data_IF_783588533952
#
_entry.id   IF_783588533952
#
_cell.length_a   1.000
_cell.length_b   1.000
_cell.length_c   1.000
_cell.angle_alpha   90.00
_cell.angle_beta   90.00
_cell.angle_gamma   90.00
#
_symmetry.space_group_name_H-M   'P 1'
#
loop_
_entity.id
_entity.type
_entity.pdbx_description
1 polymer ?
#
# COMPACT_ATOMS: atom_id res chain seq x y z
N UNK A 1 -10.61 -2.49 7.17
CA UNK A 1 -10.19 -2.70 5.56
C UNK A 1 -11.17 -1.52 4.83
N UNK A 2 -11.85 -1.01 5.01
CA UNK A 2 -12.58 0.31 4.47
C UNK A 2 -11.53 1.15 4.33
N UNK A 3 -11.23 1.26 5.70
CA UNK A 3 -10.71 2.79 5.67
C UNK A 3 -9.34 3.10 4.96
N UNK A 4 -8.50 1.60 4.95
CA UNK A 4 -6.96 1.63 3.68
C UNK A 4 -7.63 1.52 2.53
N UNK A 5 -8.51 0.93 1.85
CA UNK A 5 -9.42 1.31 0.44
C UNK A 5 -9.49 2.69 0.12
N UNK A 6 -10.28 3.34 1.13
CA UNK A 6 -10.54 4.55 0.90
C UNK A 6 -9.70 5.40 0.85
N UNK A 7 -8.29 5.47 1.24
CA UNK A 7 -7.13 6.59 1.33
C UNK A 7 -6.51 6.06 0.28
N UNK A 8 -6.41 5.07 -0.61
CA UNK A 8 -5.87 4.81 -1.61
C UNK A 8 -6.81 4.67 -2.91
N UNK A 9 -7.64 4.51 -2.72
CA UNK A 9 -8.74 4.35 -4.65
C UNK A 9 -9.58 5.60 -4.30
N UNK A 10 -9.90 5.88 -3.28
CA UNK A 10 -11.19 6.70 -2.86
C UNK A 10 -12.44 6.31 -2.34
N UNK A 11 -13.22 7.52 -1.73
CA UNK A 11 -14.97 6.58 -1.86
C UNK A 11 -15.39 5.74 -2.85
N UNK A 12 -15.61 5.98 -3.74
CA UNK A 12 -16.57 5.54 -4.80
C UNK A 12 -15.97 4.60 -5.36
N UNK A 13 -14.69 4.05 -5.53
CA UNK A 13 -13.91 3.28 -6.12
C UNK A 13 -14.02 2.03 -4.65
N UNK A 14 -13.60 2.62 -3.67
CA UNK A 14 -13.90 1.14 -2.23
C UNK A 14 -15.32 1.48 -2.36
N UNK A 15 -16.32 2.10 -2.61
CA UNK A 15 -17.90 1.42 -2.22
C UNK A 15 -18.24 0.46 -3.37
N UNK A 16 -17.44 0.73 -4.92
CA UNK A 16 -17.69 -0.39 -5.86
C UNK A 16 -17.16 -1.93 -5.74
N UNK A 17 -15.60 -1.85 -4.96
CA UNK A 17 -15.08 -2.39 -4.82
C UNK A 17 -15.88 -3.69 -3.50
N UNK A 18 -16.23 -2.86 -2.74
CA UNK A 18 -16.60 -3.84 -1.20
C UNK A 18 -17.73 -4.57 -1.66
N UNK A 19 -19.04 -3.62 -2.31
CA UNK A 19 -20.44 -4.27 -2.66
C UNK A 19 -20.24 -4.93 -3.50
N UNK A 20 -19.41 -4.81 -4.64
CA UNK A 20 -19.39 -5.90 -5.88
C UNK A 20 -18.04 -7.29 -5.96
N UNK A 21 -17.49 -6.79 -4.59
CA UNK A 21 -16.19 -7.64 -4.72
C UNK A 21 -15.60 -7.73 -5.77
N UNK A 22 -15.37 -6.45 -6.57
CA UNK A 22 -14.61 -6.18 -7.88
C UNK A 22 -12.92 -6.64 -7.39
N UNK A 23 -12.50 -7.37 -8.36
CA UNK A 23 -10.63 -7.65 -8.42
C UNK A 23 -10.09 -6.68 -9.38
N UNK A 24 -8.76 -5.85 -8.98
CA UNK A 24 -8.17 -5.72 -9.64
C UNK A 24 -7.25 -6.51 -10.29
N UNK A 25 -6.97 -6.06 -11.75
CA UNK A 25 -6.27 -6.37 -12.33
C UNK A 25 -4.91 -6.02 -11.91
N UNK A 26 -3.61 -6.62 -11.74
CA UNK A 26 -2.35 -5.90 -10.97
C UNK A 26 -1.89 -4.64 -12.25
N UNK A 27 -2.50 -4.22 -13.68
CA UNK A 27 -2.05 -3.40 -14.12
C UNK A 27 -2.96 -2.19 -13.48
N UNK A 28 -4.13 -2.33 -13.14
CA UNK A 28 -5.13 -1.48 -12.62
C UNK A 28 -4.89 -1.37 -11.05
N UNK A 29 -4.46 -1.90 -10.29
CA UNK A 29 -3.82 -2.12 -8.97
C UNK A 29 -2.53 -0.96 -8.77
N UNK A 30 -1.71 -1.31 -9.85
CA UNK A 30 -0.50 -0.09 -10.49
C UNK A 30 -1.27 0.90 -10.48
N UNK A 31 -1.97 1.22 -11.27
CA UNK A 31 -2.77 2.83 -11.56
C UNK A 31 -3.34 3.05 -10.42
N UNK A 32 -4.00 2.62 -9.98
CA UNK A 32 -5.14 3.18 -8.58
C UNK A 32 -3.75 3.04 -7.23
N UNK A 33 -2.58 2.62 -7.75
CA UNK A 33 -1.63 2.69 -6.25
C UNK A 33 -1.91 2.36 -5.92
N UNK A 34 -2.53 0.81 -5.32
CA UNK A 34 -2.63 -0.35 -4.65
C UNK A 34 -0.91 -1.16 -4.82
N UNK A 35 -0.62 -0.90 -6.16
CA UNK A 35 0.82 -1.56 -6.20
C UNK A 35 1.86 -0.68 -6.67
N UNK A 36 3.24 -0.36 -5.77
CA UNK A 36 4.26 0.60 -6.24
C UNK A 36 4.67 -0.11 -7.68
N UNK A 37 5.01 -1.52 -7.89
CA UNK A 37 5.83 -1.44 -9.16
C UNK A 37 5.03 -3.27 -9.45
N UNK A 38 4.96 -3.45 -11.09
CA UNK A 38 4.59 -4.52 -11.63
C UNK A 38 6.21 -5.24 -12.12
N UNK A 39 6.21 -5.99 -11.72
CA UNK A 39 7.15 -6.58 -12.22
C UNK A 39 6.89 -8.56 -12.33
N UNK A 40 7.78 -9.25 -13.35
CA UNK A 40 8.10 -11.00 -13.35
C UNK A 40 8.58 -11.03 -12.25
N UNK A 41 7.48 -12.69 -12.08
CA UNK A 41 7.99 -13.51 -10.64
C UNK A 41 9.20 -13.68 -10.32
N UNK A 42 10.30 -13.85 -11.32
CA UNK A 42 11.34 -14.31 -11.35
C UNK A 42 12.42 -12.82 -10.29
N UNK A 43 11.69 -11.65 -10.71
CA UNK A 43 12.32 -10.36 -10.50
C UNK A 43 11.74 -10.23 -8.95
N UNK A 44 10.74 -10.96 -8.55
CA UNK A 44 10.01 -9.93 -7.37
C UNK A 44 11.20 -10.46 -6.09
N UNK A 45 11.47 -11.20 -5.80
CA UNK A 45 12.70 -11.79 -4.84
C UNK A 45 13.88 -10.36 -4.94
N UNK A 46 14.59 -10.29 -5.84
CA UNK A 46 15.77 -9.04 -6.00
C UNK A 46 15.29 -8.18 -5.74
N UNK A 47 14.42 -7.46 -6.22
CA UNK A 47 13.45 -6.29 -6.46
C UNK A 47 13.22 -5.66 -5.29
N UNK A 48 12.59 -7.03 -4.08
CA UNK A 48 12.31 -6.64 -3.11
C UNK A 48 13.23 -6.60 -2.22
N UNK A 49 14.66 -7.41 -2.27
CA UNK A 49 15.64 -7.47 -1.67
C UNK A 49 16.55 -5.70 -1.85
N UNK A 50 16.33 -5.42 -3.06
CA UNK A 50 16.84 -4.03 -3.24
C UNK A 50 16.12 -2.68 -2.39
N UNK A 51 15.04 -2.82 -2.85
CA UNK A 51 13.94 -1.62 -2.17
C UNK A 51 14.09 -2.03 -0.81
N UNK A 52 14.02 -2.86 -0.01
CA UNK A 52 14.42 -3.08 1.55
C UNK A 52 15.58 -2.65 2.17
N UNK A 53 16.97 -2.68 1.27
CA UNK A 53 18.14 -2.16 1.56
C UNK A 53 17.84 -0.91 1.68
N UNK A 54 17.29 0.07 0.79
CA UNK A 54 17.07 1.34 1.17
C UNK A 54 16.62 1.65 2.05
N UNK A 55 15.40 0.82 2.39
CA UNK A 55 14.57 0.89 3.84
C UNK A 55 14.98 1.10 5.09
N UNK A 56 16.14 -0.08 4.99
CA UNK A 56 17.27 -0.36 6.17
C UNK A 56 18.20 0.57 6.23
N UNK A 57 18.58 1.14 5.53
CA UNK A 57 19.60 2.58 5.68
C UNK A 57 18.98 3.67 6.31
N UNK A 58 17.51 3.59 6.71
CA UNK A 58 16.75 4.61 7.13
C UNK A 58 16.77 3.93 8.86
N UNK A 59 17.05 4.74 10.15
CA UNK A 59 17.26 4.55 10.98
C UNK A 59 15.69 3.86 11.18
N UNK A 60 15.48 2.70 12.22
CA UNK A 60 14.49 2.21 12.67
C UNK A 60 13.44 3.09 13.41
N UNK A 61 14.04 3.49 14.15
CA UNK A 61 13.37 4.37 15.33
C UNK A 61 12.91 5.52 14.42
N UNK A 62 13.40 6.41 13.63
CA UNK A 62 12.82 7.46 12.61
C UNK A 62 11.74 7.04 11.85
N UNK A 63 12.17 5.54 10.90
CA UNK A 63 11.00 4.65 10.33
C UNK A 63 9.32 4.56 11.36
N UNK A 64 9.79 4.33 12.40
CA UNK A 64 8.75 3.98 13.42
C UNK A 64 7.69 4.74 13.58
N UNK A 65 8.25 6.16 14.09
CA UNK A 65 7.89 7.64 14.54
C UNK A 65 6.89 8.11 13.19
N UNK A 66 7.76 8.02 11.96
CA UNK A 66 6.70 8.54 10.60
C UNK A 66 5.56 7.70 10.31
N UNK A 67 5.89 6.17 10.38
CA UNK A 67 5.06 5.18 10.58
C UNK A 67 3.80 4.83 11.11
N UNK A 68 3.94 5.54 12.04
CA UNK A 68 2.70 5.95 13.53
C UNK A 68 2.46 7.33 13.30
N UNK A 69 3.05 8.41 12.81
CA UNK A 69 2.41 9.72 12.95
C UNK A 69 1.65 9.62 11.53
N UNK A 70 2.33 9.17 10.18
CA UNK A 70 1.11 8.61 8.99
C UNK A 70 -0.23 8.06 9.21
N UNK A 71 0.10 7.16 10.05
CA UNK A 71 -1.32 6.93 10.77
C UNK A 71 -2.32 7.10 11.80
N UNK A 72 -2.00 7.89 12.25
CA UNK A 72 -2.65 8.18 13.59
C UNK A 72 -4.02 8.68 12.96
N UNK A 73 -4.60 9.26 12.51
CA UNK A 73 -5.96 9.47 12.37
C UNK A 73 -6.95 8.44 11.81
N UNK A 74 -6.16 7.07 11.39
CA UNK A 74 -6.75 6.14 10.95
C UNK A 74 -6.89 4.98 11.81
N UNK A 75 -5.60 5.35 12.95
CA UNK A 75 -5.70 4.47 14.22
C UNK A 75 -6.66 4.94 15.48
N UNK A 76 -6.57 6.16 15.21
CA UNK A 76 -7.53 6.94 16.71
C UNK A 76 -8.79 6.98 16.39
N UNK A 77 -9.44 6.97 14.76
CA UNK A 77 -10.42 6.91 14.55
C UNK A 77 -11.61 5.17 14.79
N UNK A 78 -11.01 4.93 16.22
CA UNK A 78 -11.91 3.50 16.04
C UNK A 78 -12.28 3.16 17.49
#
# INVERSE_FOLDING_TARGET
FKDTMENVVGHRVTEQALQRGQMFSASEALKVGLVDQLMSEEKVQSTRSDSNGTMVNSPRSRSTVTKSMMRKQTIEDW
#
